data_IF_506441264532
#
_entry.id   IF_506441264532
#
_cell.length_a   1.000
_cell.length_b   1.000
_cell.length_c   1.000
_cell.angle_alpha   90.00
_cell.angle_beta   90.00
_cell.angle_gamma   90.00
#
_symmetry.space_group_name_H-M   'P 1'
#
loop_
_entity.id
_entity.type
_entity.pdbx_description
1 polymer ?
#
# COMPACT_ATOMS: atom_id res chain seq x y z
N UNK A 1 5.65 9.85 -39.23
CA UNK A 1 4.46 9.91 -38.41
C UNK A 1 4.62 8.55 -36.90
N UNK A 2 4.94 7.75 -37.60
CA UNK A 2 5.02 6.43 -36.69
C UNK A 2 6.03 6.18 -35.48
N UNK A 3 7.53 6.55 -35.57
CA UNK A 3 8.58 7.34 -34.54
C UNK A 3 7.97 8.18 -33.55
N UNK A 4 7.35 9.31 -34.37
CA UNK A 4 6.41 10.42 -33.04
C UNK A 4 5.47 9.89 -32.22
N UNK A 5 4.95 8.99 -32.93
CA UNK A 5 3.49 8.24 -32.11
C UNK A 5 3.94 7.45 -31.18
N UNK A 6 4.99 6.40 -31.75
CA UNK A 6 5.90 5.84 -30.78
C UNK A 6 6.81 6.42 -29.56
N UNK A 7 7.27 7.26 -29.79
CA UNK A 7 7.90 8.42 -28.76
C UNK A 7 7.14 8.84 -27.60
N UNK A 8 5.86 9.11 -28.00
CA UNK A 8 4.66 10.03 -27.25
C UNK A 8 4.10 8.64 -26.05
N UNK A 9 4.14 7.31 -27.00
CA UNK A 9 3.12 6.56 -26.52
C UNK A 9 4.52 5.78 -25.67
N UNK A 10 5.34 5.63 -25.43
CA UNK A 10 6.44 4.93 -24.61
C UNK A 10 6.74 6.62 -23.54
N UNK A 11 6.76 7.71 -23.51
CA UNK A 11 6.35 8.79 -22.90
C UNK A 11 5.08 8.60 -22.00
N UNK A 12 4.25 8.42 -22.38
CA UNK A 12 2.59 8.49 -22.06
C UNK A 12 2.94 7.07 -21.01
N UNK A 13 3.13 5.69 -21.01
CA UNK A 13 2.98 4.80 -20.50
C UNK A 13 4.51 4.64 -19.18
N UNK A 14 5.58 5.83 -19.33
CA UNK A 14 6.28 5.85 -18.40
C UNK A 14 5.58 6.65 -17.61
N UNK A 15 5.21 7.87 -17.93
CA UNK A 15 4.61 8.77 -16.70
C UNK A 15 3.32 7.86 -16.49
N UNK A 16 2.37 7.27 -17.23
CA UNK A 16 1.05 6.91 -16.41
C UNK A 16 2.03 5.67 -15.27
N UNK A 17 2.86 4.91 -15.69
CA UNK A 17 3.26 3.93 -14.22
C UNK A 17 3.97 4.71 -13.24
N UNK A 18 4.93 5.46 -13.27
CA UNK A 18 5.33 6.37 -12.39
C UNK A 18 4.44 6.86 -11.48
N UNK A 19 3.20 7.76 -12.04
CA UNK A 19 1.79 7.99 -11.42
C UNK A 19 1.25 6.76 -10.85
N UNK A 20 1.13 5.73 -11.47
CA UNK A 20 0.14 4.57 -10.57
C UNK A 20 1.20 4.05 -9.80
N UNK A 21 2.19 3.66 -10.09
CA UNK A 21 3.05 3.15 -8.93
C UNK A 21 3.39 3.79 -7.50
N UNK A 22 3.67 5.14 -7.99
CA UNK A 22 3.59 6.63 -6.81
C UNK A 22 2.34 6.22 -6.11
N UNK A 23 1.02 6.25 -6.81
CA UNK A 23 -0.10 6.74 -6.28
C UNK A 23 -0.41 5.05 -5.38
N UNK A 24 0.17 4.38 -6.05
CA UNK A 24 0.11 2.89 -5.16
C UNK A 24 0.61 2.39 -4.23
N UNK A 25 1.53 3.15 -3.99
CA UNK A 25 2.55 3.08 -2.71
C UNK A 25 2.18 4.52 -1.41
N UNK A 26 1.89 5.34 -2.16
CA UNK A 26 1.30 6.18 -1.02
C UNK A 26 0.09 5.69 -0.51
N UNK A 27 -0.95 4.91 -1.29
CA UNK A 27 -2.03 4.66 -0.45
C UNK A 27 -1.93 3.43 0.43
N UNK A 28 -1.28 2.35 -0.15
CA UNK A 28 -1.24 1.40 0.46
C UNK A 28 0.09 1.33 1.61
N UNK A 29 1.06 2.18 1.46
CA UNK A 29 1.99 1.86 2.36
C UNK A 29 2.42 3.59 3.35
N UNK A 30 1.90 4.65 2.53
CA UNK A 30 2.14 5.80 3.19
C UNK A 30 0.92 6.42 4.25
N UNK A 31 -0.35 6.49 3.17
CA UNK A 31 -1.77 6.46 3.98
C UNK A 31 -1.72 5.75 5.64
N UNK A 32 -1.87 4.43 5.88
CA UNK A 32 -2.19 3.44 6.84
C UNK A 32 -1.29 3.97 7.69
N UNK A 33 0.19 3.49 7.34
CA UNK A 33 1.26 4.23 8.33
C UNK A 33 1.42 5.44 9.04
N UNK A 34 0.87 6.50 8.45
CA UNK A 34 0.62 7.87 8.34
C UNK A 34 -0.29 7.79 9.88
N UNK A 35 -1.64 7.40 8.97
CA UNK A 35 -2.90 7.48 9.96
C UNK A 35 -2.38 6.56 11.50
N UNK A 36 -2.34 5.58 11.58
CA UNK A 36 -1.85 4.84 12.24
C UNK A 36 -0.90 5.54 13.36
N UNK A 37 0.42 5.60 12.93
CA UNK A 37 1.29 6.34 13.37
C UNK A 37 0.70 7.83 14.53
N UNK A 38 -0.24 8.11 13.59
CA UNK A 38 -1.10 9.46 14.47
C UNK A 38 -1.96 9.72 15.19
N UNK A 39 -2.81 8.48 15.03
CA UNK A 39 -3.80 8.07 15.93
C UNK A 39 -2.91 7.25 17.58
N UNK A 40 -1.71 6.83 16.93
CA UNK A 40 -1.60 6.68 18.55
C UNK A 40 -0.75 8.45 19.64
N UNK A 41 -1.71 8.35 20.48
CA UNK A 41 -1.38 9.02 21.48
C UNK A 41 0.25 9.82 22.27
N UNK A 42 1.10 8.62 21.44
CA UNK A 42 2.60 9.31 21.93
C UNK A 42 3.54 10.58 22.19
N UNK A 43 2.79 10.89 20.81
CA UNK A 43 3.46 12.47 20.26
C UNK A 43 2.77 13.54 19.67
N UNK A 44 2.14 14.65 20.02
CA UNK A 44 2.51 15.60 19.21
C UNK A 44 3.03 16.46 18.08
N UNK A 45 4.38 15.41 17.75
CA UNK A 45 4.79 15.48 16.66
C UNK A 45 4.64 14.86 15.56
N UNK A 46 4.63 15.44 14.45
CA UNK A 46 4.37 14.22 13.01
C UNK A 46 5.40 13.06 12.82
N UNK A 47 4.99 12.38 12.44
CA UNK A 47 4.88 10.95 12.51
C UNK A 47 6.17 11.05 11.88
N UNK A 48 7.64 10.03 11.91
CA UNK A 48 9.26 10.33 11.42
C UNK A 48 8.77 9.11 10.21
N UNK A 49 9.58 9.53 8.86
CA UNK A 49 9.18 7.88 8.00
C UNK A 49 9.89 7.07 8.69
N UNK A 50 10.34 6.66 9.48
CA UNK A 50 10.86 5.52 10.10
C UNK A 50 9.35 4.70 10.31
N UNK A 51 8.94 5.71 11.57
CA UNK A 51 7.76 5.44 12.36
C UNK A 51 6.33 5.16 11.29
N UNK A 52 6.70 5.86 10.01
CA UNK A 52 5.03 5.49 9.23
C UNK A 52 5.57 3.75 8.42
N UNK A 53 6.76 3.79 8.11
CA UNK A 53 7.24 2.82 7.58
C UNK A 53 6.82 1.40 8.66
N UNK A 54 7.51 1.50 9.34
CA UNK A 54 7.14 0.25 10.51
C UNK A 54 5.77 0.15 11.00
N UNK A 55 4.71 0.94 11.21
CA UNK A 55 3.41 0.73 11.22
C UNK A 55 2.50 0.47 10.13
N UNK A 56 3.10 0.76 8.54
CA UNK A 56 2.84 0.24 7.51
C UNK A 56 3.10 -1.47 7.29
N UNK A 57 4.60 -1.66 7.60
CA UNK A 57 4.94 -3.34 7.58
C UNK A 57 4.22 -3.97 8.14
N UNK A 58 3.60 -3.73 9.74
CA UNK A 58 2.86 -4.10 10.47
C UNK A 58 1.84 -4.49 10.70
N UNK A 59 0.77 -2.92 9.88
CA UNK A 59 -0.17 -3.06 10.03
C UNK A 59 -0.51 -4.02 8.43
N UNK A 60 -0.13 -4.43 7.35
CA UNK A 60 0.03 -5.34 6.38
C UNK A 60 0.41 -6.83 6.73
N UNK A 61 1.06 -6.69 7.67
CA UNK A 61 1.08 -7.87 8.46
C UNK A 61 0.08 -8.59 9.22
N UNK A 62 -0.65 -7.63 9.98
CA UNK A 62 -1.82 -8.32 10.22
C UNK A 62 -2.83 -8.43 9.63
N UNK A 63 -3.21 -7.93 8.58
CA UNK A 63 -3.78 -7.68 7.26
C UNK A 63 -3.91 -9.40 7.15
N UNK A 64 -2.49 -9.81 6.58
CA UNK A 64 -2.27 -10.68 5.77
C UNK A 64 -2.59 -11.85 7.42
N UNK A 65 -1.99 -11.66 8.27
CA UNK A 65 -2.64 -12.89 8.98
C UNK A 65 -4.18 -12.82 9.43
N UNK A 66 -5.03 -11.73 9.53
CA UNK A 66 -6.29 -11.86 9.60
C UNK A 66 -6.80 -12.56 8.59
N UNK A 67 -6.51 -12.16 7.25
CA UNK A 67 -7.53 -12.74 6.07
C UNK A 67 -6.50 -14.44 5.91
N UNK A 68 -5.28 -14.63 6.13
CA UNK A 68 -4.93 -16.23 6.59
C UNK A 68 -6.40 -16.87 7.60
N UNK A 69 -7.03 -16.05 8.97
CA UNK A 69 -7.61 -16.67 9.77
C UNK A 69 -8.75 -17.10 9.11
N UNK A 70 -9.56 -15.91 8.52
CA UNK A 70 -10.37 -15.88 7.67
C UNK A 70 -11.00 -16.83 6.97
N UNK A 71 -9.35 -17.07 5.82
CA UNK A 71 -9.18 -18.26 4.90
C UNK A 71 -9.73 -19.32 5.90
N UNK A 72 -8.70 -19.96 6.65
CA UNK A 72 -9.27 -21.05 6.99
C UNK A 72 -9.95 -21.74 7.66
N UNK A 73 -10.67 -20.29 8.52
CA UNK A 73 -12.06 -21.06 9.23
C UNK A 73 -13.37 -20.98 8.17
N UNK A 74 -13.07 -20.55 6.93
CA UNK A 74 -14.01 -20.67 5.57
C UNK A 74 -14.05 -21.49 5.01
N UNK A 75 -12.68 -22.07 5.06
CA UNK A 75 -12.28 -23.54 4.59
C UNK A 75 -13.21 -24.83 5.29
N UNK A 76 -12.49 -24.70 6.46
CA UNK A 76 -13.01 -25.62 7.23
C UNK A 76 -14.78 -25.85 7.40
N UNK A 77 -15.05 -24.55 7.51
CA UNK A 77 -16.93 -24.92 7.32
C UNK A 77 -17.53 -25.02 6.32
N UNK A 78 -16.51 -25.20 4.79
CA UNK A 78 -17.33 -25.34 3.93
C UNK A 78 -17.28 -27.24 3.63
N UNK A 79 -16.11 -27.87 4.66
CA UNK A 79 -16.18 -29.14 4.52
C UNK A 79 -16.80 -29.72 5.77
N UNK A 80 -16.90 -29.36 6.52
CA UNK A 80 -17.92 -30.10 7.80
C UNK A 80 -19.24 -30.19 7.30
#
# INVERSE_FOLDING_TARGET
>A
MEEVVGGIIRFAFHFLFDVVARLIFEIFFYFPGYYISKLLPLKKEEPSFGQIFFSSVFFWFVVGLFSYVVYSNFADSATS
#
